data_IF_480555450151
#
_entry.id   IF_480555450151
#
_cell.length_a   1.000
_cell.length_b   1.000
_cell.length_c   1.000
_cell.angle_alpha   90.00
_cell.angle_beta   90.00
_cell.angle_gamma   90.00
#
_symmetry.space_group_name_H-M   'P 1'
#
loop_
_entity.id
_entity.type
_entity.pdbx_description
1 polymer ?
#
# COMPACT_ATOMS: atom_id res chain seq x y z
N UNK A 1 -4.68 16.92 18.72
CA UNK A 1 -4.09 15.90 18.26
C UNK A 1 -5.68 15.59 17.94
N UNK A 2 -5.88 15.40 17.09
CA UNK A 2 -7.42 14.47 16.26
C UNK A 2 -6.59 13.01 16.12
N UNK A 3 -6.54 12.12 17.61
CA UNK A 3 -6.17 11.16 16.80
C UNK A 3 -7.08 10.37 16.56
N UNK A 4 -6.40 9.93 15.37
CA UNK A 4 -6.92 8.99 13.97
C UNK A 4 -7.62 7.98 14.59
N UNK A 5 -8.87 8.03 14.32
CA UNK A 5 -9.99 6.90 15.24
C UNK A 5 -9.68 5.67 14.69
N UNK A 6 -9.08 5.34 15.02
CA UNK A 6 -8.73 3.93 14.45
C UNK A 6 -9.38 2.76 16.02
N UNK A 7 -10.06 1.92 14.98
CA UNK A 7 -10.39 0.88 15.97
C UNK A 7 -9.61 -0.01 15.95
N UNK A 8 -9.16 -0.44 17.32
CA UNK A 8 -8.53 -0.99 18.00
C UNK A 8 -8.90 -2.79 17.78
N UNK A 9 -8.40 -3.29 17.20
CA UNK A 9 -9.04 -5.01 16.79
C UNK A 9 -8.04 -6.27 17.07
N UNK A 10 -8.29 -7.30 17.47
CA UNK A 10 -7.77 -8.31 17.63
C UNK A 10 -7.23 -8.84 16.04
N UNK A 11 -6.47 -9.80 15.84
CA UNK A 11 -5.63 -10.44 14.79
C UNK A 11 -7.17 -11.39 13.61
N UNK A 12 -7.96 -11.58 14.14
CA UNK A 12 -8.75 -12.18 13.64
C UNK A 12 -9.79 -11.26 13.51
N UNK A 13 -10.63 -10.26 14.06
CA UNK A 13 -11.20 -8.94 13.44
C UNK A 13 -10.50 -8.88 12.79
N UNK A 14 -9.08 -8.29 12.27
CA UNK A 14 -8.52 -7.43 11.56
C UNK A 14 -8.58 -8.07 10.52
N UNK A 15 -8.09 -9.46 10.42
CA UNK A 15 -8.48 -10.20 9.04
C UNK A 15 -9.48 -10.31 8.07
N UNK A 16 -10.47 -10.49 9.08
CA UNK A 16 -12.35 -9.92 8.40
C UNK A 16 -12.46 -8.81 8.12
N UNK A 17 -11.87 -7.75 8.55
CA UNK A 17 -12.35 -6.44 8.00
C UNK A 17 -11.70 -5.94 6.87
N UNK A 18 -9.89 -6.95 6.86
CA UNK A 18 -9.16 -6.62 5.50
C UNK A 18 -9.78 -7.12 4.37
N UNK A 19 -10.37 -8.36 4.74
CA UNK A 19 -11.37 -8.97 3.74
C UNK A 19 -12.00 -8.22 2.62
N UNK A 20 -13.16 -7.32 4.12
CA UNK A 20 -14.06 -6.83 3.59
C UNK A 20 -13.71 -5.77 2.50
N UNK A 21 -12.65 -4.83 3.21
CA UNK A 21 -12.28 -3.57 2.88
C UNK A 21 -11.47 -3.87 1.94
N UNK A 22 -10.98 -4.93 1.60
CA UNK A 22 -10.11 -5.33 0.23
C UNK A 22 -11.30 -5.79 -1.10
N UNK A 23 -12.45 -6.52 -0.56
CA UNK A 23 -13.58 -6.37 -1.32
C UNK A 23 -14.13 -5.22 -2.10
N UNK A 24 -14.54 -4.19 -1.10
CA UNK A 24 -15.04 -3.18 -1.45
C UNK A 24 -14.12 -1.43 -2.31
N UNK A 25 -12.72 -2.33 -2.33
CA UNK A 25 -11.46 -1.46 -3.03
C UNK A 25 -11.64 0.19 -2.08
N UNK A 26 -11.82 -0.13 -0.96
CA UNK A 26 -11.17 1.10 0.07
C UNK A 26 -10.07 0.67 0.27
N UNK A 27 -9.23 2.03 0.50
CA UNK A 27 -8.21 2.15 1.02
C UNK A 27 -7.84 1.74 2.86
N UNK A 28 -6.98 1.22 3.05
CA UNK A 28 -6.97 -0.02 4.65
C UNK A 28 -5.00 0.75 5.07
N UNK A 29 -5.38 1.04 6.41
CA UNK A 29 -3.92 1.31 7.00
C UNK A 29 -4.46 0.35 8.35
N UNK A 30 -3.57 -0.36 8.27
CA UNK A 30 -3.08 -1.07 9.58
C UNK A 30 -1.87 -0.86 10.22
N UNK A 31 -2.41 -0.20 11.58
CA UNK A 31 -1.53 0.41 13.06
C UNK A 31 -1.13 -0.81 13.21
N UNK A 32 -0.17 -0.55 14.01
CA UNK A 32 0.81 -1.87 14.90
C UNK A 32 2.20 -1.81 14.74
N UNK A 33 2.84 -2.06 16.30
CA UNK A 33 4.48 -2.52 16.33
C UNK A 33 4.92 -3.04 15.54
N UNK A 34 6.03 -3.01 15.21
CA UNK A 34 6.70 -3.92 14.55
C UNK A 34 7.19 -5.63 15.16
N UNK A 35 6.33 -6.49 14.23
CA UNK A 35 6.29 -7.65 14.84
C UNK A 35 5.21 -8.10 15.02
N UNK A 36 3.74 -7.40 15.60
CA UNK A 36 2.85 -7.80 15.39
C UNK A 36 2.02 -8.81 14.27
N UNK A 37 2.55 -8.40 13.00
CA UNK A 37 2.14 -10.14 12.36
C UNK A 37 1.19 -9.08 11.10
N UNK A 38 1.43 -7.92 10.85
CA UNK A 38 0.64 -7.54 9.13
C UNK A 38 1.20 -8.17 8.32
N UNK A 39 2.07 -8.12 7.77
CA UNK A 39 2.56 -8.96 6.63
C UNK A 39 1.89 -10.47 6.71
N UNK A 40 1.79 -11.38 7.97
CA UNK A 40 1.47 -12.36 7.71
C UNK A 40 -0.07 -12.64 7.19
N UNK A 41 -0.68 -11.29 7.77
CA UNK A 41 -1.85 -11.05 8.02
C UNK A 41 -2.62 -11.15 6.40
N UNK A 42 -1.90 -10.39 5.69
CA UNK A 42 -2.36 -10.18 4.66
C UNK A 42 -1.74 -11.74 3.35
N UNK A 43 -0.55 -11.94 3.71
CA UNK A 43 -0.22 -13.46 3.14
C UNK A 43 -1.65 -14.18 3.66
N UNK A 44 -1.83 -14.49 4.99
CA UNK A 44 -2.79 -15.45 5.26
C UNK A 44 -4.49 -15.02 4.19
N UNK A 45 -4.60 -13.37 4.58
CA UNK A 45 -5.82 -13.37 3.39
C UNK A 45 -6.03 -13.61 2.01
N UNK A 46 -4.44 -13.08 1.12
CA UNK A 46 -4.62 -14.26 -0.04
C UNK A 46 -4.13 -15.51 -0.36
N UNK A 47 -3.99 -16.05 0.74
CA UNK A 47 -4.13 -17.28 0.80
C UNK A 47 -5.09 -18.14 1.04
N UNK A 48 -5.70 -17.76 1.48
CA UNK A 48 -7.62 -17.81 2.34
C UNK A 48 -8.31 -18.55 0.77
N UNK A 49 -8.05 -18.10 0.17
CA UNK A 49 -9.16 -18.19 -1.31
C UNK A 49 -10.48 -16.52 -1.29
N UNK A 50 -10.22 -16.20 -0.20
CA UNK A 50 -11.37 -15.38 -0.18
C UNK A 50 -11.78 -14.19 -1.31
N UNK A 51 -10.37 -13.68 -2.10
CA UNK A 51 -9.84 -13.21 -2.77
C UNK A 51 -10.07 -13.87 -4.56
N UNK A 52 -9.78 -15.11 -4.22
CA UNK A 52 -9.84 -15.95 -5.53
C UNK A 52 -8.38 -16.18 -5.63
N UNK A 53 -8.06 -16.42 -6.97
CA UNK A 53 -6.54 -16.41 -6.86
C UNK A 53 -5.95 -15.09 -6.91
N UNK A 54 -4.73 -15.05 -5.72
CA UNK A 54 -4.68 -13.61 -5.25
C UNK A 54 -2.60 -14.20 -5.14
N UNK A 55 -2.33 -12.55 -5.26
CA UNK A 55 -0.81 -12.39 -5.34
C UNK A 55 -0.63 -11.82 -4.11
N UNK A 56 0.25 -11.44 -2.85
CA UNK A 56 0.85 -10.30 -2.64
C UNK A 56 2.40 -10.22 -2.83
N UNK A 57 2.28 -8.91 -3.12
CA UNK A 57 3.31 -8.06 -3.48
C UNK A 57 3.71 -6.75 -2.28
N UNK A 58 4.65 -7.59 -1.41
CA UNK A 58 5.39 -6.92 -0.25
C UNK A 58 6.01 -5.86 -0.25
N UNK A 59 5.95 -4.61 -0.24
CA UNK A 59 7.39 -3.50 -0.29
C UNK A 59 7.07 -2.69 0.80
N UNK A 60 8.49 -2.68 1.20
CA UNK A 60 8.80 -2.19 2.25
C UNK A 60 9.42 -0.25 2.00
N UNK A 61 8.27 0.28 2.25
CA UNK A 61 8.41 1.90 2.06
C UNK A 61 9.69 2.26 2.28
N UNK A 62 10.24 2.45 4.18
CA UNK A 62 11.28 2.64 4.53
C UNK A 62 12.58 2.23 3.62
N UNK A 63 12.47 1.43 2.62
CA UNK A 63 13.57 0.89 1.90
C UNK A 63 13.80 1.84 0.48
N UNK A 64 12.49 2.76 0.22
CA UNK A 64 12.35 2.76 -1.07
C UNK A 64 13.01 4.67 -1.43
N UNK A 65 13.23 4.69 -2.45
CA UNK A 65 13.92 6.11 -3.10
C UNK A 65 12.71 6.10 -4.15
N UNK A 66 12.60 7.59 -4.29
CA UNK A 66 11.04 8.32 -4.81
C UNK A 66 11.41 7.71 -6.21
N UNK A 67 12.38 7.50 -7.11
CA UNK A 67 12.41 6.70 -8.18
C UNK A 67 11.49 5.21 -8.19
N UNK A 68 11.69 4.39 -6.82
CA UNK A 68 11.06 3.62 -6.92
C UNK A 68 9.77 3.26 -6.71
N UNK A 69 8.92 4.66 -6.92
CA UNK A 69 7.67 4.35 -6.83
C UNK A 69 7.22 5.12 -8.21
N UNK A 70 7.66 6.42 -8.52
CA UNK A 70 7.49 7.49 -9.29
C UNK A 70 7.83 6.48 -10.84
N UNK A 71 9.12 5.29 -11.02
CA UNK A 71 9.57 4.86 -11.85
C UNK A 71 10.78 6.04 -12.45
N UNK A 72 11.70 5.53 -13.70
CA UNK A 72 12.57 6.45 -14.07
C UNK A 72 12.38 6.49 -15.05
N UNK A 73 12.84 8.03 -15.92
CA UNK A 73 12.51 8.56 -17.07
C UNK A 73 13.74 7.63 -17.87
N UNK A 74 12.75 7.41 -19.33
CA UNK A 74 14.01 7.34 -20.51
C UNK A 74 13.19 8.01 -21.90
N UNK A 75 14.83 7.84 -22.61
CA UNK A 75 14.18 8.83 -23.43
C UNK A 75 13.47 7.92 -24.52
N UNK A 76 11.69 8.57 -25.58
CA UNK A 76 11.55 7.66 -26.09
C UNK A 76 11.49 8.69 -27.72
N UNK A 77 12.82 8.46 -27.98
CA UNK A 77 13.59 8.85 -29.72
C UNK A 77 12.25 9.02 -30.85
N UNK A 78 11.80 7.79 -31.14
CA UNK A 78 10.43 8.21 -31.99
C UNK A 78 9.20 9.26 -31.61
N UNK A 79 9.67 9.40 -30.53
CA UNK A 79 7.84 10.38 -30.39
C UNK A 79 9.10 11.69 -29.55
N UNK A 80 10.38 11.98 -29.76
CA UNK A 80 11.02 13.22 -29.55
C UNK A 80 10.63 13.59 -27.58
N UNK A 81 10.31 12.92 -26.89
CA UNK A 81 10.22 12.81 -25.75
C UNK A 81 10.58 12.15 -24.51
N UNK A 82 10.79 12.27 -23.61
CA UNK A 82 11.01 11.37 -22.19
C UNK A 82 9.47 10.92 -21.51
N UNK A 83 9.61 9.80 -21.08
CA UNK A 83 8.67 8.70 -21.17
C UNK A 83 9.20 7.87 -19.30
N UNK A 84 8.15 7.33 -19.01
CA UNK A 84 8.57 6.96 -17.19
C UNK A 84 8.36 5.70 -17.47
N UNK A 85 9.36 4.81 -17.20
CA UNK A 85 9.32 3.33 -16.78
C UNK A 85 8.75 3.38 -15.50
N UNK A 86 7.66 2.39 -15.58
CA UNK A 86 7.02 1.89 -14.01
C UNK A 86 8.59 1.03 -13.26
N UNK A 87 8.49 1.06 -12.34
CA UNK A 87 9.06 0.28 -10.94
C UNK A 87 8.60 -1.46 -11.12
N UNK A 88 9.88 -2.56 -11.41
CA UNK A 88 9.49 -3.75 -11.61
C UNK A 88 8.52 -4.77 -10.61
N UNK A 89 8.71 -3.63 -9.52
CA UNK A 89 7.66 -4.67 -8.65
C UNK A 89 6.09 -3.83 -8.62
N UNK A 90 5.74 -3.21 -9.62
CA UNK A 90 5.12 -2.53 -10.17
C UNK A 90 3.98 -3.66 -10.92
N UNK A 91 2.88 -4.28 -10.90
CA UNK A 91 2.54 -5.00 -11.67
C UNK A 91 1.76 -4.33 -13.13
N UNK A 92 2.00 -4.83 -14.10
CA UNK A 92 1.46 -4.72 -15.43
C UNK A 92 0.35 -5.12 -15.54
N UNK A 93 -0.56 -4.58 -16.66
CA UNK A 93 -1.96 -4.96 -16.46
C UNK A 93 -1.96 -6.63 -17.34
N UNK A 94 -0.66 -7.01 -17.84
CA UNK A 94 -0.36 -8.24 -18.78
C UNK A 94 -0.66 -9.41 -16.62
N UNK A 95 0.56 -9.05 -16.19
CA UNK A 95 0.65 -9.37 -15.06
C UNK A 95 -0.57 -9.89 -13.93
N UNK A 96 -1.46 -8.51 -13.79
CA UNK A 96 -2.43 -8.53 -13.39
C UNK A 96 -3.86 -9.42 -13.37
N UNK A 97 -3.89 -9.62 -15.01
CA UNK A 97 -5.26 -10.75 -15.63
C UNK A 97 -4.52 -12.11 -14.67
N UNK A 98 -3.12 -12.37 -14.99
CA UNK A 98 -2.93 -13.80 -14.28
C UNK A 98 -3.69 -14.06 -13.03
N UNK A 99 -4.45 -13.16 -12.45
CA UNK A 99 -4.63 -13.13 -10.83
C UNK A 99 -5.90 -12.40 -11.06
N UNK A 100 -7.01 -12.91 -10.09
CA UNK A 100 -8.11 -12.62 -9.97
C UNK A 100 -8.24 -11.52 -8.70
N UNK A 101 -6.65 -10.97 -7.95
CA UNK A 101 -6.57 -10.01 -7.09
C UNK A 101 -5.29 -9.75 -6.78
N UNK A 102 -4.59 -9.04 -6.72
CA UNK A 102 -3.29 -8.53 -6.49
C UNK A 102 -3.29 -7.73 -5.32
N UNK A 103 -2.84 -7.88 -4.41
CA UNK A 103 -2.60 -7.44 -2.73
C UNK A 103 -1.10 -6.78 -2.86
N UNK A 104 -0.90 -5.57 -2.73
CA UNK A 104 0.24 -4.53 -2.43
C UNK A 104 -0.20 -4.09 -1.22
N UNK A 105 0.99 -4.57 -0.43
CA UNK A 105 1.16 -4.30 1.24
C UNK A 105 2.44 -3.28 0.96
N UNK A 106 2.15 -1.82 1.12
CA UNK A 106 3.50 -0.75 1.62
C UNK A 106 3.82 -0.93 3.06
N UNK A 107 4.25 -1.78 3.48
CA UNK A 107 4.82 -1.76 4.87
C UNK A 107 5.80 -0.39 5.00
N UNK A 108 5.54 0.00 6.42
CA UNK A 108 6.49 0.73 7.14
C UNK A 108 5.71 2.31 6.62
N UNK A 109 5.28 2.45 6.01
CA UNK A 109 4.50 3.67 5.24
C UNK A 109 5.10 5.08 5.90
N UNK A 110 5.11 5.24 7.17
CA UNK A 110 5.09 6.32 7.95
C UNK A 110 6.70 6.30 8.34
N UNK A 111 7.43 5.40 7.88
CA UNK A 111 9.33 5.60 8.40
C UNK A 111 9.55 6.04 6.82
N UNK A 112 8.93 5.67 5.90
CA UNK A 112 9.52 6.29 4.37
C UNK A 112 9.56 7.60 4.50
N UNK A 113 11.23 8.03 3.85
CA UNK A 113 10.98 9.67 3.09
C UNK A 113 9.93 10.77 3.12
N UNK A 114 9.48 11.62 3.17
CA UNK A 114 8.31 12.54 2.67
C UNK A 114 8.02 12.31 1.60
N UNK A 115 9.07 12.35 0.58
CA UNK A 115 9.15 12.22 -1.16
C UNK A 115 8.25 10.81 -1.35
N UNK A 116 8.62 10.02 -1.09
CA UNK A 116 8.37 8.82 -1.48
C UNK A 116 6.88 8.18 -0.53
N UNK A 117 6.47 8.98 0.68
CA UNK A 117 5.36 8.72 1.24
C UNK A 117 3.93 9.63 0.31
N UNK A 118 4.85 10.90 -0.24
CA UNK A 118 4.00 11.50 -1.04
C UNK A 118 3.36 10.94 -2.41
N UNK A 119 4.45 10.07 -2.54
CA UNK A 119 4.08 9.56 -4.07
C UNK A 119 3.50 8.17 -3.71
N UNK A 120 3.52 7.58 -2.96
CA UNK A 120 3.00 6.08 -2.56
C UNK A 120 1.25 6.69 -1.93
N UNK A 121 1.13 8.00 -1.37
CA UNK A 121 -0.15 8.25 -0.75
C UNK A 121 -0.96 8.94 -2.03
N UNK A 122 0.00 9.30 -3.42
CA UNK A 122 -1.07 9.94 -4.56
C UNK A 122 -1.46 8.27 -5.72
N UNK A 123 -0.63 7.35 -5.14
CA UNK A 123 -0.91 5.95 -6.24
C UNK A 123 -2.23 4.95 -5.16
N UNK A 124 -1.77 5.18 -4.17
CA UNK A 124 -2.88 5.10 -3.17
C UNK A 124 -4.63 5.04 -3.42
N UNK A 125 -4.47 6.67 -3.24
CA UNK A 125 -5.63 7.85 -3.51
C UNK A 125 -6.29 7.91 -4.74
N UNK A 126 -5.55 7.93 -5.74
CA UNK A 126 -5.54 8.45 -7.33
C UNK A 126 -5.36 6.85 -8.39
N UNK A 127 -4.75 6.19 -7.78
CA UNK A 127 -4.77 4.39 -8.38
C UNK A 127 -3.43 4.84 -9.88
N UNK A 128 -2.90 5.81 -9.11
CA UNK A 128 -1.71 6.71 -10.14
C UNK A 128 -0.89 7.31 -9.92
N UNK A 129 0.89 7.03 -10.06
CA UNK A 129 1.52 7.96 -9.80
C UNK A 129 2.59 8.34 -11.13
N UNK A 130 2.60 9.49 -11.55
CA UNK A 130 3.35 9.43 -12.86
C UNK A 130 2.25 8.69 -13.91
N UNK A 131 2.71 8.44 -14.89
CA UNK A 131 2.57 7.68 -16.18
C UNK A 131 2.11 6.20 -15.76
N UNK A 132 2.14 5.80 -14.61
CA UNK A 132 1.33 4.06 -14.28
C UNK A 132 0.48 4.26 -13.55
N UNK A 133 -0.09 3.31 -14.32
CA UNK A 133 -1.69 3.32 -13.66
C UNK A 133 -1.96 1.71 -13.00
N UNK A 134 -2.22 2.00 -12.11
CA UNK A 134 -2.54 0.66 -11.65
C UNK A 134 -4.05 -0.11 -11.84
N UNK A 135 -3.62 -1.32 -12.10
CA UNK A 135 -4.83 -2.40 -12.82
C UNK A 135 -5.86 -2.78 -11.74
N UNK A 136 -7.38 -2.52 -12.34
CA UNK A 136 -8.43 -2.56 -11.26
C UNK A 136 -8.26 -3.50 -10.18
N UNK A 137 -7.57 -4.66 -10.19
CA UNK A 137 -8.09 -5.88 -9.43
C UNK A 137 -6.52 -5.94 -8.67
N UNK A 138 -5.88 -4.54 -8.69
CA UNK A 138 -5.04 -4.52 -7.64
C UNK A 138 -5.39 -3.51 -6.62
N UNK A 139 -5.34 -4.31 -5.17
CA UNK A 139 -6.05 -3.82 -3.80
C UNK A 139 -4.30 -3.27 -3.18
N UNK A 140 -4.80 -2.04 -2.62
CA UNK A 140 -3.35 -1.81 -1.75
C UNK A 140 -3.74 -1.65 -0.22
N UNK A 141 -2.84 -2.02 0.29
CA UNK A 141 -2.57 -2.33 1.99
C UNK A 141 -1.95 -1.33 2.32
N UNK A 142 -2.09 -0.43 3.06
CA UNK A 142 -0.71 0.16 3.85
C UNK A 142 -0.91 -0.25 5.30
N UNK A 143 0.16 0.25 5.81
CA UNK A 143 1.00 -0.55 7.04
C UNK A 143 1.83 0.03 7.94
N UNK A 144 2.24 0.50 9.12
CA UNK A 144 2.75 1.46 9.26
C UNK A 144 2.73 1.40 11.20
N UNK A 145 3.88 2.07 11.96
CA UNK A 145 3.86 2.49 13.15
C UNK A 145 3.21 3.46 13.91
N UNK A 146 2.65 3.84 14.95
CA UNK A 146 2.35 4.47 16.18
C UNK A 146 3.93 5.31 16.22
N UNK A 147 3.41 6.63 16.25
CA UNK A 147 4.42 7.45 16.93
C UNK A 147 4.95 6.90 18.49
N UNK A 148 4.18 6.48 18.97
CA UNK A 148 4.35 5.76 20.50
C UNK A 148 5.43 4.68 20.17
N UNK A 149 5.70 3.80 18.89
CA UNK A 149 6.41 2.74 18.41
C UNK A 149 7.68 2.93 18.29
N UNK A 150 9.09 2.80 18.48
CA UNK A 150 10.04 2.91 18.56
C UNK A 150 10.52 2.98 17.12
N UNK A 151 10.79 3.85 16.64
CA UNK A 151 11.40 4.22 15.28
C UNK A 151 11.58 5.76 14.99
N UNK A 152 11.95 5.62 13.48
CA UNK A 152 11.59 7.42 12.94
C UNK A 152 10.41 7.76 12.11
N UNK A 153 9.18 8.03 12.64
CA UNK A 153 8.01 7.58 11.84
C UNK A 153 7.62 9.51 11.58
N UNK A 154 6.97 9.70 10.37
CA UNK A 154 6.75 10.96 10.16
C UNK A 154 4.72 10.56 10.51
N UNK A 155 4.48 11.55 10.39
CA UNK A 155 3.23 12.10 10.68
C UNK A 155 1.90 12.23 9.74
N UNK A 156 0.92 11.30 9.40
CA UNK A 156 0.44 10.87 8.37
C UNK A 156 -0.66 13.05 8.00
N UNK A 157 -0.44 13.68 7.06
CA UNK A 157 -1.69 14.61 7.18
C UNK A 157 -2.99 14.48 7.66
N UNK A 158 -3.68 14.87 8.03
CA UNK A 158 -5.55 14.92 8.38
C UNK A 158 -5.96 14.31 6.96
N UNK A 159 -5.90 15.50 5.59
CA UNK A 159 -6.98 15.08 4.70
C UNK A 159 -6.68 13.57 4.17
N UNK A 160 -5.40 13.02 4.07
CA UNK A 160 -5.11 11.73 3.62
C UNK A 160 -5.29 10.66 4.66
N UNK A 161 -5.35 11.08 6.04
CA UNK A 161 -5.74 9.98 6.99
C UNK A 161 -7.12 9.85 6.97
N UNK A 162 -8.15 10.84 6.74
CA UNK A 162 -9.57 10.38 6.77
C UNK A 162 -9.69 9.72 5.53
N UNK A 163 -8.73 9.99 4.50
CA UNK A 163 -9.66 8.67 3.42
C UNK A 163 -9.17 6.91 3.66
N UNK A 164 -8.45 6.74 4.92
CA UNK A 164 -8.11 5.80 5.23
C UNK A 164 -9.12 4.80 5.91
N UNK A 165 -9.72 3.56 6.07
CA UNK A 165 -10.05 2.73 7.17
C UNK A 165 -8.41 2.80 7.88
N UNK A 166 -8.84 2.77 9.15
CA UNK A 166 -8.06 2.45 9.84
C UNK A 166 -8.17 1.54 10.96
N UNK A 167 -7.20 1.17 11.19
CA UNK A 167 -7.29 -0.51 12.06
C UNK A 167 -6.11 -0.39 12.82
N UNK A 168 -6.15 -0.72 14.28
CA UNK A 168 -5.04 -1.09 15.19
C UNK A 168 -4.90 -2.12 15.46
N UNK A 169 -4.13 -2.93 15.48
CA UNK A 169 -4.02 -4.30 16.00
C UNK A 169 -3.18 -4.34 16.96
N UNK A 170 -3.54 -5.07 17.86
CA UNK A 170 -3.25 -5.29 19.78
C UNK A 170 -2.16 -6.62 19.18
#
# INVERSE_FOLDING_TARGET
MSAVDARTVTVKQAVTRLIRALKKDRPLFLWGPPGVGKSEMCQHVVDSGELGKAKLIDIRASLLDPTDVRGFPAPDLANNRMVWLPPVDFPTEEEAAKYDTIVMLFDELNSGAQSVQAALYQLILNKKVGQYELPKNVKIVAAGNRESDKGVTYRMPTPLANRFVHLEIR
#
